data_IF_029888259790
#
_entry.id   IF_029888259790
#
_cell.length_a   1.000
_cell.length_b   1.000
_cell.length_c   1.000
_cell.angle_alpha   90.00
_cell.angle_beta   90.00
_cell.angle_gamma   90.00
#
_symmetry.space_group_name_H-M   'P 1'
#
loop_
_entity.id
_entity.type
_entity.pdbx_description
1 polymer ?
#
# COMPACT_ATOMS: atom_id res chain seq x y z
N UNK A 1 20.55 22.50 12.56
CA UNK A 1 20.56 21.23 11.83
C UNK A 1 20.03 21.88 10.83
N UNK A 2 21.36 21.96 9.94
CA UNK A 2 21.48 22.23 8.18
C UNK A 2 20.50 20.92 7.56
N UNK A 3 20.01 20.73 7.16
CA UNK A 3 19.39 19.67 6.09
C UNK A 3 20.58 19.74 4.63
N UNK A 4 20.79 18.64 4.62
CA UNK A 4 21.27 18.01 3.22
C UNK A 4 20.32 17.26 2.34
N UNK A 5 19.39 18.45 1.84
CA UNK A 5 18.43 17.96 1.14
C UNK A 5 18.67 17.58 -0.75
N UNK A 6 19.51 17.24 -1.05
CA UNK A 6 20.27 16.96 -2.24
C UNK A 6 20.96 16.03 -3.04
N UNK A 7 20.48 14.59 -2.51
CA UNK A 7 21.22 13.55 -3.06
C UNK A 7 20.09 12.69 -3.70
N UNK A 8 19.67 12.16 -4.29
CA UNK A 8 19.10 11.08 -5.14
C UNK A 8 20.22 9.63 -5.35
N UNK A 9 19.37 8.45 -5.20
CA UNK A 9 19.86 7.47 -5.30
C UNK A 9 20.10 7.37 -7.28
N UNK A 10 21.14 6.80 -7.52
CA UNK A 10 21.55 6.34 -8.50
C UNK A 10 20.49 5.29 -10.08
N UNK A 11 20.38 5.76 -11.05
CA UNK A 11 19.46 4.54 -11.61
C UNK A 11 20.78 3.96 -12.52
N UNK A 12 20.51 2.62 -12.66
CA UNK A 12 21.07 1.65 -13.45
C UNK A 12 20.72 1.52 -14.63
N UNK A 13 21.56 1.53 -15.96
CA UNK A 13 20.94 1.53 -17.24
C UNK A 13 20.92 -0.09 -17.69
N UNK A 14 19.67 -0.15 -18.93
CA UNK A 14 19.42 -1.16 -19.38
C UNK A 14 19.68 -1.22 -20.69
N UNK A 15 20.90 -2.10 -20.43
CA UNK A 15 21.29 -2.74 -22.25
C UNK A 15 20.43 -3.71 -22.67
N UNK A 16 19.93 -4.04 -24.07
CA UNK A 16 18.91 -4.86 -25.24
C UNK A 16 19.64 -5.84 -25.28
N UNK A 17 19.03 -6.77 -25.84
CA UNK A 17 19.09 -7.51 -26.99
C UNK A 17 17.69 -8.31 -27.48
N UNK A 18 17.65 -8.19 -28.79
CA UNK A 18 16.82 -8.44 -29.69
C UNK A 18 17.07 -9.95 -30.35
N UNK A 19 15.49 -10.11 -30.84
CA UNK A 19 15.26 -11.42 -31.11
C UNK A 19 15.42 -12.37 -32.67
N UNK A 20 15.32 -13.98 -32.71
CA UNK A 20 14.82 -14.51 -33.70
C UNK A 20 13.95 -15.69 -33.07
N UNK A 21 13.51 -16.29 -33.69
CA UNK A 21 12.41 -16.07 -35.10
C UNK A 21 11.05 -17.43 -34.92
N UNK A 22 9.88 -16.86 -35.60
CA UNK A 22 9.58 -17.07 -36.64
C UNK A 22 8.14 -18.06 -36.31
N UNK A 23 6.53 -18.69 -36.66
CA UNK A 23 5.74 -18.99 -37.50
C UNK A 23 4.64 -19.47 -36.68
N UNK A 24 3.41 -19.02 -36.34
CA UNK A 24 2.09 -19.26 -37.30
C UNK A 24 1.31 -20.59 -37.01
N UNK A 25 -0.01 -20.68 -37.37
CA UNK A 25 -1.31 -20.48 -36.45
C UNK A 25 -2.15 -21.75 -36.53
N UNK A 26 -2.87 -21.60 -35.36
CA UNK A 26 -4.49 -22.17 -35.69
C UNK A 26 -5.77 -21.58 -34.57
N UNK A 27 -6.48 -20.56 -34.84
CA UNK A 27 -8.00 -21.20 -35.48
C UNK A 27 -8.74 -21.13 -34.45
N UNK A 28 -9.83 -20.34 -34.83
CA UNK A 28 -11.48 -20.21 -33.60
C UNK A 28 -11.86 -21.26 -33.50
N UNK A 29 -12.76 -22.06 -32.43
CA UNK A 29 -13.57 -22.60 -32.24
C UNK A 29 -14.08 -22.12 -31.04
N UNK A 30 -15.10 -21.45 -30.96
CA UNK A 30 -16.75 -21.54 -29.59
C UNK A 30 -16.58 -22.02 -28.35
N UNK A 31 -16.13 -21.49 -27.46
CA UNK A 31 -16.54 -21.84 -26.03
C UNK A 31 -16.52 -20.82 -24.92
N UNK A 32 -17.62 -19.59 -25.59
CA UNK A 32 -17.94 -19.10 -24.79
C UNK A 32 -19.28 -19.12 -23.70
N UNK A 33 -19.22 -20.01 -23.07
CA UNK A 33 -20.17 -20.78 -22.10
C UNK A 33 -19.61 -21.49 -20.75
N UNK A 34 -18.60 -22.00 -20.87
CA UNK A 34 -18.06 -22.39 -20.02
C UNK A 34 -18.07 -21.42 -18.44
N UNK A 35 -17.21 -20.16 -18.95
CA UNK A 35 -16.68 -19.63 -18.55
C UNK A 35 -17.20 -18.89 -17.29
N UNK A 36 -18.81 -18.80 -17.36
CA UNK A 36 -19.49 -17.98 -16.71
C UNK A 36 -19.92 -18.88 -14.95
N UNK A 37 -19.73 -19.92 -15.66
CA UNK A 37 -19.96 -21.70 -14.36
C UNK A 37 -18.78 -21.61 -13.83
N UNK A 38 -17.62 -21.43 -14.53
CA UNK A 38 -16.21 -21.91 -13.88
C UNK A 38 -15.79 -20.48 -12.52
N UNK A 39 -16.44 -19.28 -13.13
CA UNK A 39 -16.25 -18.52 -11.87
C UNK A 39 -17.10 -18.35 -10.95
N UNK A 40 -18.39 -18.63 -11.01
CA UNK A 40 -19.53 -18.92 -10.04
C UNK A 40 -18.88 -20.46 -9.02
N UNK A 41 -18.30 -20.92 -9.88
CA UNK A 41 -17.40 -22.06 -9.07
C UNK A 41 -16.33 -21.77 -8.25
N UNK A 42 -16.11 -21.04 -8.75
CA UNK A 42 -14.64 -20.76 -7.95
C UNK A 42 -15.07 -19.35 -6.87
N UNK A 43 -15.73 -18.66 -7.16
CA UNK A 43 -16.61 -17.89 -5.62
C UNK A 43 -17.52 -18.78 -5.03
N UNK A 44 -18.05 -20.00 -5.24
CA UNK A 44 -18.40 -20.83 -4.09
C UNK A 44 -17.73 -21.97 -3.96
N UNK A 45 -16.44 -22.27 -4.67
CA UNK A 45 -15.51 -22.88 -3.61
C UNK A 45 -14.88 -22.18 -2.54
N UNK A 46 -14.56 -20.96 -2.65
CA UNK A 46 -14.20 -20.06 -2.08
C UNK A 46 -14.97 -19.39 -0.48
N UNK A 47 -16.66 -20.31 -0.50
CA UNK A 47 -17.48 -19.92 0.17
C UNK A 47 -17.69 -21.81 0.76
N UNK A 48 -17.08 -22.87 0.81
CA UNK A 48 -17.28 -23.84 1.13
C UNK A 48 -15.61 -24.54 1.68
N UNK A 49 -14.77 -24.04 1.87
CA UNK A 49 -13.17 -24.92 2.39
C UNK A 49 -14.05 -24.83 3.68
N UNK A 50 -14.36 -26.20 3.98
CA UNK A 50 -14.70 -26.64 5.35
C UNK A 50 -13.79 -26.93 6.39
N UNK A 51 -12.17 -26.61 6.55
CA UNK A 51 -11.50 -26.03 7.29
C UNK A 51 -11.50 -25.00 8.03
N UNK A 52 -12.27 -24.21 7.73
CA UNK A 52 -12.22 -23.00 8.84
C UNK A 52 -14.23 -22.61 9.30
N UNK A 53 -14.71 -23.54 8.45
CA UNK A 53 -16.21 -23.48 8.70
C UNK A 53 -16.97 -24.32 9.56
N UNK A 54 -16.58 -23.95 11.00
CA UNK A 54 -17.70 -24.32 12.17
C UNK A 54 -18.43 -22.70 12.64
N UNK A 55 -20.20 -23.27 12.14
CA UNK A 55 -21.29 -22.39 12.29
C UNK A 55 -21.36 -21.38 13.51
N UNK A 56 -21.48 -20.17 13.65
CA UNK A 56 -21.87 -19.59 14.17
C UNK A 56 -23.08 -18.51 13.84
N UNK A 57 -23.96 -18.27 14.31
CA UNK A 57 -25.38 -17.47 14.02
C UNK A 57 -25.74 -16.20 13.84
N UNK A 58 -26.07 -15.62 12.66
CA UNK A 58 -27.02 -14.47 12.97
C UNK A 58 -26.45 -13.07 13.35
N UNK A 59 -25.45 -12.36 12.87
CA UNK A 59 -25.08 -11.04 12.79
C UNK A 59 -23.68 -10.24 12.74
N UNK A 60 -22.95 -11.49 13.10
CA UNK A 60 -21.37 -11.17 13.20
C UNK A 60 -21.00 -11.11 11.56
N UNK A 61 -20.64 -9.81 11.09
CA UNK A 61 -19.63 -9.98 10.15
C UNK A 61 -17.87 -10.03 10.85
N UNK A 62 -17.97 -11.61 10.47
CA UNK A 62 -16.55 -12.23 10.52
C UNK A 62 -15.78 -13.28 11.35
N UNK A 63 -15.41 -14.13 10.61
CA UNK A 63 -14.98 -15.11 11.14
C UNK A 63 -13.69 -15.51 12.18
N UNK A 64 -13.75 -16.41 13.38
CA UNK A 64 -12.54 -16.39 13.78
C UNK A 64 -11.15 -17.01 12.86
N UNK A 65 -9.88 -16.82 13.34
CA UNK A 65 -8.78 -17.17 12.36
C UNK A 65 -8.11 -18.24 13.04
N UNK A 66 -8.39 -19.28 12.95
CA UNK A 66 -7.17 -20.60 13.13
C UNK A 66 -5.92 -20.47 12.25
N UNK A 67 -5.43 -21.02 13.28
CA UNK A 67 -3.92 -21.00 12.30
C UNK A 67 -4.20 -22.48 11.50
N UNK A 68 -3.42 -22.14 10.20
CA UNK A 68 -3.13 -23.44 9.03
C UNK A 68 -1.72 -24.07 10.26
N UNK A 69 -1.85 -24.98 10.38
CA UNK A 69 -0.18 -26.08 10.78
C UNK A 69 -0.48 -26.75 9.92
N UNK A 70 -0.98 -27.46 8.47
CA UNK A 70 -0.84 -28.19 7.92
C UNK A 70 0.07 -27.56 6.77
N UNK A 71 0.48 -26.39 6.31
CA UNK A 71 0.93 -25.75 5.02
C UNK A 71 2.28 -25.76 6.11
N UNK A 72 3.44 -26.51 5.89
CA UNK A 72 4.89 -26.48 6.30
C UNK A 72 5.77 -25.73 4.82
N UNK A 73 6.37 -24.48 5.29
CA UNK A 73 7.22 -24.02 4.63
C UNK A 73 8.67 -24.61 5.19
N UNK A 74 9.39 -24.99 3.83
CA UNK A 74 10.75 -25.88 4.51
C UNK A 74 11.75 -24.46 4.92
N UNK A 75 12.35 -25.23 6.03
CA UNK A 75 13.15 -24.12 6.79
C UNK A 75 14.19 -23.71 5.88
N UNK A 76 14.51 -24.21 4.82
CA UNK A 76 15.54 -24.14 3.71
C UNK A 76 15.27 -23.25 2.47
N UNK A 77 14.09 -23.18 2.22
CA UNK A 77 13.31 -22.23 1.52
C UNK A 77 13.96 -20.71 0.83
N UNK A 78 14.06 -20.66 -0.05
CA UNK A 78 14.71 -19.08 -0.59
C UNK A 78 13.67 -18.38 -0.14
N UNK A 79 13.48 -17.28 0.92
CA UNK A 79 13.01 -15.98 1.29
C UNK A 79 13.47 -14.96 0.93
N UNK A 80 12.15 -13.80 -0.25
CA UNK A 80 12.44 -12.46 0.00
C UNK A 80 11.70 -12.15 0.93
N UNK A 81 12.15 -11.49 1.86
CA UNK A 81 11.73 -10.54 3.00
C UNK A 81 11.42 -9.35 2.30
N UNK A 82 10.14 -8.72 2.29
CA UNK A 82 9.85 -7.40 1.86
C UNK A 82 8.88 -6.28 3.11
N UNK A 83 9.60 -5.63 3.99
CA UNK A 83 8.74 -4.33 5.24
C UNK A 83 7.96 -3.77 4.22
N UNK A 84 6.83 -3.29 4.58
CA UNK A 84 5.59 -2.76 4.39
C UNK A 84 5.28 -1.91 5.17
N UNK A 85 5.72 -0.27 5.42
CA UNK A 85 5.92 0.65 6.58
C UNK A 85 4.63 2.29 6.03
N UNK A 86 3.83 1.62 6.88
CA UNK A 86 3.02 2.49 7.00
C UNK A 86 3.64 3.91 8.06
N UNK A 87 3.83 5.25 7.61
CA UNK A 87 4.19 6.65 8.60
C UNK A 87 3.26 7.44 8.68
N UNK A 88 3.14 7.63 10.10
CA UNK A 88 2.01 9.05 10.96
C UNK A 88 2.39 10.50 10.08
N UNK A 89 2.62 10.57 8.91
CA UNK A 89 3.00 11.60 7.97
C UNK A 89 1.35 11.97 7.37
N UNK A 90 1.13 12.97 8.49
CA UNK A 90 0.20 14.10 8.30
C UNK A 90 0.36 15.08 7.20
N UNK A 91 -0.65 15.82 6.60
CA UNK A 91 -0.08 16.65 5.31
C UNK A 91 0.69 18.05 5.86
N UNK A 92 1.76 18.08 4.98
CA UNK A 92 3.16 19.16 5.13
C UNK A 92 3.81 18.32 6.60
N UNK A 93 3.98 17.43 7.21
CA UNK A 93 3.97 17.39 8.20
C UNK A 93 5.53 15.72 7.87
N UNK A 94 6.23 16.24 8.19
CA UNK A 94 7.28 14.61 8.09
C UNK A 94 7.35 14.27 9.30
N UNK A 95 6.81 13.15 9.48
CA UNK A 95 6.60 12.34 10.59
C UNK A 95 7.50 10.60 9.65
N UNK A 96 8.47 10.05 11.03
CA UNK A 96 8.55 8.81 10.85
C UNK A 96 8.26 7.56 11.68
N UNK A 97 7.19 7.90 12.27
CA UNK A 97 6.98 6.79 12.99
C UNK A 97 6.00 6.03 12.19
N UNK A 98 6.37 4.55 12.73
CA UNK A 98 5.95 3.60 11.45
C UNK A 98 4.80 2.98 12.31
N UNK A 99 3.44 3.19 11.76
CA UNK A 99 2.07 3.37 12.80
C UNK A 99 1.83 1.96 12.17
N UNK A 100 1.66 1.41 11.26
CA UNK A 100 1.37 -0.04 10.19
C UNK A 100 2.77 -0.29 9.91
N UNK A 101 2.91 -1.65 10.40
CA UNK A 101 4.22 -2.72 10.21
C UNK A 101 3.93 -4.02 9.52
N UNK A 102 4.43 -4.39 8.63
CA UNK A 102 4.05 -5.85 7.61
C UNK A 102 5.17 -6.13 7.24
N UNK A 103 5.76 -7.71 7.61
CA UNK A 103 6.49 -8.43 6.30
C UNK A 103 5.72 -8.66 5.59
N UNK A 104 6.25 -8.77 3.72
CA UNK A 104 5.94 -10.07 2.94
C UNK A 104 6.87 -10.96 3.11
N UNK A 105 6.81 -12.32 3.31
CA UNK A 105 7.98 -13.46 2.63
C UNK A 105 7.93 -13.66 2.04
N UNK A 106 8.34 -13.57 1.51
CA UNK A 106 7.71 -14.67 -0.25
C UNK A 106 8.51 -15.62 -0.79
N UNK A 107 8.10 -16.76 -1.11
CA UNK A 107 8.74 -18.44 -1.27
C UNK A 107 8.36 -18.34 -2.77
N UNK A 108 9.68 -17.50 -4.01
CA UNK A 108 8.93 -17.61 -4.95
C UNK A 108 8.69 -18.94 -5.60
N UNK A 109 9.85 -19.50 -5.32
CA UNK A 109 9.89 -21.14 -6.12
C UNK A 109 8.76 -22.12 -5.33
N UNK A 110 8.21 -21.67 -4.60
CA UNK A 110 6.74 -23.00 -4.20
C UNK A 110 5.42 -21.94 -4.51
N UNK A 111 5.69 -20.68 -5.39
CA UNK A 111 4.70 -19.56 -5.07
C UNK A 111 3.59 -19.37 -3.67
N UNK A 112 4.08 -18.98 -2.65
CA UNK A 112 3.92 -19.08 -1.52
C UNK A 112 4.23 -17.66 -0.68
N UNK A 113 3.02 -16.85 0.30
CA UNK A 113 3.28 -15.60 0.75
C UNK A 113 2.57 -16.23 2.19
N UNK A 114 3.96 -14.97 3.17
CA UNK A 114 3.68 -15.09 4.06
C UNK A 114 3.18 -13.92 4.42
N UNK A 115 2.12 -13.06 4.71
CA UNK A 115 2.17 -11.56 5.78
C UNK A 115 2.21 -11.53 6.62
N UNK A 116 3.30 -10.97 7.18
CA UNK A 116 3.27 -11.11 9.11
C UNK A 116 3.59 -9.82 9.79
N UNK A 117 1.94 -9.50 10.31
CA UNK A 117 1.52 -7.99 10.76
C UNK A 117 2.30 -7.85 11.98
N UNK A 118 2.91 -6.94 12.51
CA UNK A 118 3.83 -6.39 13.76
C UNK A 118 2.61 -4.97 14.73
N UNK A 119 2.00 -5.07 15.48
CA UNK A 119 1.15 -4.18 16.27
C UNK A 119 2.65 -3.24 16.84
N UNK A 120 2.11 -1.66 16.39
CA UNK A 120 3.03 -0.69 16.40
C UNK A 120 3.69 -0.95 17.50
N UNK A 121 2.84 -0.56 18.98
CA UNK A 121 3.24 -0.88 20.20
C UNK A 121 4.29 -1.77 20.65
N UNK A 122 4.84 -3.01 19.39
CA UNK A 122 5.60 -4.16 20.19
C UNK A 122 6.59 -3.51 20.95
N UNK A 123 7.04 -3.82 21.70
CA UNK A 123 8.16 -3.97 22.50
C UNK A 123 9.48 -4.08 21.76
N UNK A 124 10.24 -2.83 21.43
CA UNK A 124 11.52 -2.80 20.94
C UNK A 124 12.24 -2.05 20.69
N UNK A 125 13.83 -1.88 21.41
CA UNK A 125 14.99 -0.89 21.37
C UNK A 125 14.68 0.35 20.79
N UNK A 126 13.94 1.31 21.03
CA UNK A 126 14.12 2.70 20.60
C UNK A 126 15.31 3.64 21.21
N UNK A 127 15.95 3.24 22.22
CA UNK A 127 17.16 3.89 22.98
C UNK A 127 16.45 5.15 23.74
N UNK A 128 15.09 4.91 23.79
CA UNK A 128 14.27 5.93 25.31
C UNK A 128 15.17 4.95 26.82
N UNK A 129 14.88 6.54 27.13
CA UNK A 129 15.08 6.61 28.62
C UNK A 129 14.01 6.01 29.30
N UNK A 130 12.97 6.48 28.66
CA UNK A 130 11.86 5.41 29.49
C UNK A 130 11.51 4.42 28.90
N UNK A 131 11.74 3.05 29.11
CA UNK A 131 10.96 1.52 28.54
C UNK A 131 9.85 1.96 28.33
N UNK A 132 8.74 2.04 28.67
CA UNK A 132 7.17 2.27 28.30
C UNK A 132 7.22 2.67 26.79
N UNK A 133 8.24 3.66 25.86
CA UNK A 133 8.13 4.46 24.93
C UNK A 133 9.15 3.47 23.94
N UNK A 134 9.78 2.25 24.82
CA UNK A 134 10.39 1.45 23.72
C UNK A 134 9.95 0.77 22.54
N UNK A 135 9.36 1.49 21.65
CA UNK A 135 8.16 0.80 21.02
C UNK A 135 8.67 0.63 19.27
N UNK A 136 8.11 -0.57 18.69
CA UNK A 136 8.67 -0.44 17.35
C UNK A 136 8.44 1.05 16.20
N UNK A 137 7.05 1.24 16.52
CA UNK A 137 6.90 2.36 16.29
C UNK A 137 7.84 3.74 16.35
N UNK A 138 8.25 3.73 17.35
CA UNK A 138 9.27 4.57 17.80
C UNK A 138 10.95 4.41 16.90
N UNK A 139 11.17 3.08 17.30
CA UNK A 139 12.23 2.66 16.35
C UNK A 139 12.86 3.28 15.29
N UNK A 140 12.06 3.22 13.96
CA UNK A 140 12.07 3.83 12.72
C UNK A 140 12.23 5.54 12.74
N UNK A 141 11.54 6.26 14.05
CA UNK A 141 11.91 7.70 13.97
C UNK A 141 13.25 7.69 14.48
N UNK A 142 13.86 7.21 15.71
CA UNK A 142 14.89 7.56 16.37
C UNK A 142 16.00 6.88 15.76
N UNK A 143 16.09 5.54 15.41
CA UNK A 143 17.36 4.68 15.04
C UNK A 143 17.26 4.84 13.47
N UNK A 144 16.33 5.13 12.60
CA UNK A 144 16.25 4.83 11.63
C UNK A 144 15.76 3.63 10.47
N UNK A 145 15.59 3.49 9.22
CA UNK A 145 15.01 2.08 8.40
C UNK A 145 16.19 0.98 8.84
N UNK A 146 17.69 0.79 9.37
CA UNK A 146 18.21 -0.26 9.30
C UNK A 146 17.70 -0.19 10.65
N UNK A 147 17.73 0.18 11.10
CA UNK A 147 17.19 -0.64 12.88
C UNK A 147 16.19 -1.04 12.88
N UNK A 148 15.00 -0.08 12.53
CA UNK A 148 13.72 -0.70 12.33
C UNK A 148 13.58 -2.00 12.02
N UNK A 149 14.29 -2.45 10.27
CA UNK A 149 13.70 -3.54 8.98
C UNK A 149 14.79 -4.62 10.36
N UNK A 150 16.04 -4.75 11.17
CA UNK A 150 16.59 -5.55 12.28
C UNK A 150 15.44 -6.14 12.95
N UNK A 151 14.87 -5.31 14.06
CA UNK A 151 13.81 -5.42 14.88
C UNK A 151 12.75 -5.80 14.34
N UNK A 152 12.03 -5.46 13.20
CA UNK A 152 11.05 -6.31 12.70
C UNK A 152 11.10 -7.36 12.13
N UNK A 153 12.21 -7.68 11.76
CA UNK A 153 13.16 -9.09 11.04
C UNK A 153 12.93 -10.33 12.48
N UNK A 154 13.63 -9.71 13.23
CA UNK A 154 13.71 -10.47 14.99
C UNK A 154 12.43 -10.88 15.31
N UNK A 155 11.48 -9.87 15.67
CA UNK A 155 9.74 -9.88 15.78
C UNK A 155 9.08 -10.80 15.17
N UNK A 156 9.57 -10.57 13.49
CA UNK A 156 8.35 -11.59 12.72
C UNK A 156 9.21 -13.03 12.75
N UNK A 157 10.38 -13.07 13.25
CA UNK A 157 11.17 -14.93 12.87
C UNK A 157 11.33 -14.70 11.59
N UNK A 158 11.61 -14.05 10.67
CA UNK A 158 12.00 -14.47 9.16
C UNK A 158 13.68 -14.06 8.70
N UNK A 159 14.21 -13.81 9.66
CA UNK A 159 15.90 -13.31 9.12
C UNK A 159 16.36 -11.76 8.82
N UNK A 160 17.08 -11.75 8.12
CA UNK A 160 17.27 -10.40 7.30
C UNK A 160 16.32 -9.78 6.44
N UNK A 161 15.83 -8.48 7.17
CA UNK A 161 15.18 -7.65 5.64
C UNK A 161 15.83 -6.79 5.28
N UNK A 162 15.86 -6.80 3.97
CA UNK A 162 17.13 -6.14 3.15
C UNK A 162 16.01 -5.29 2.28
N UNK A 163 14.70 -5.70 2.01
CA UNK A 163 13.93 -4.86 0.99
C UNK A 163 12.62 -4.20 1.69
N UNK A 164 12.11 -2.97 1.44
CA UNK A 164 11.48 -2.09 1.96
C UNK A 164 10.49 -1.33 0.79
N UNK A 165 9.17 -1.15 0.90
CA UNK A 165 8.19 0.03 0.84
C UNK A 165 7.90 0.62 2.41
N UNK A 166 7.59 2.21 2.05
CA UNK A 166 7.22 3.25 3.26
C UNK A 166 6.27 4.29 2.22
N UNK A 167 5.11 4.10 3.01
CA UNK A 167 4.44 4.87 2.68
C UNK A 167 2.94 5.67 3.33
N UNK A 168 2.79 6.88 3.29
CA UNK A 168 1.97 7.66 4.18
C UNK A 168 0.54 7.26 3.76
N UNK A 169 -0.29 8.05 4.30
CA UNK A 169 -1.58 8.43 4.06
C UNK A 169 -2.29 8.87 2.81
N UNK A 170 -1.38 9.76 2.29
CA UNK A 170 -2.38 10.13 1.01
C UNK A 170 -2.06 8.80 -0.06
N UNK A 171 -0.45 8.65 -0.04
CA UNK A 171 0.31 7.16 -0.67
C UNK A 171 -0.76 5.69 -0.50
N UNK A 172 -0.93 5.64 0.50
CA UNK A 172 -2.27 4.67 1.16
C UNK A 172 -3.66 4.87 -0.10
N UNK A 173 -3.97 6.20 0.08
CA UNK A 173 -5.19 6.38 -0.59
C UNK A 173 -5.41 6.15 -1.95
N UNK A 174 -3.87 6.51 -2.54
CA UNK A 174 -3.95 6.45 -4.04
C UNK A 174 -3.72 5.15 -4.35
N UNK A 175 -3.26 4.39 -3.51
CA UNK A 175 -3.11 2.73 -3.86
C UNK A 175 -4.03 1.82 -3.55
N UNK A 176 -5.40 2.38 -2.57
CA UNK A 176 -6.43 1.79 -2.13
C UNK A 176 -7.28 2.31 -3.38
N UNK A 177 -7.03 3.45 -4.31
CA UNK A 177 -7.90 4.08 -5.09
C UNK A 177 -7.66 3.07 -6.38
N UNK A 178 -6.26 2.72 -6.83
CA UNK A 178 -5.69 2.20 -7.79
C UNK A 178 -6.30 0.63 -7.55
N UNK A 179 -6.27 -0.42 -6.52
CA UNK A 179 -6.69 -1.14 -6.63
C UNK A 179 -8.16 -1.31 -6.57
N UNK A 180 -9.10 -0.54 -7.17
CA UNK A 180 -10.45 -0.42 -7.42
C UNK A 180 -11.36 -0.06 -6.44
N UNK A 181 -10.72 0.55 -5.26
CA UNK A 181 -11.80 1.09 -4.24
C UNK A 181 -11.88 2.72 -4.01
N UNK A 182 -12.82 3.25 -4.97
CA UNK A 182 -12.81 4.45 -5.43
C UNK A 182 -13.19 5.34 -3.57
N UNK A 183 -14.04 4.53 -2.69
CA UNK A 183 -13.90 5.39 -1.51
C UNK A 183 -12.60 5.48 -0.98
N UNK A 184 -11.62 5.48 -1.05
CA UNK A 184 -10.54 5.37 -0.14
C UNK A 184 -10.24 5.73 0.61
N UNK A 185 -10.62 6.43 1.30
CA UNK A 185 -10.85 7.84 2.54
C UNK A 185 -11.72 6.34 3.20
N UNK A 186 -13.07 5.56 3.21
CA UNK A 186 -13.88 5.04 4.10
C UNK A 186 -12.81 3.77 4.39
N UNK A 187 -11.96 2.84 3.21
CA UNK A 187 -11.39 2.22 3.30
C UNK A 187 -10.36 2.59 4.37
N UNK A 188 -9.36 3.35 4.26
CA UNK A 188 -8.44 3.57 4.66
C UNK A 188 -9.09 3.53 6.74
N UNK A 189 -10.27 4.46 6.54
CA UNK A 189 -10.70 4.29 7.88
C UNK A 189 -11.18 3.41 8.69
N UNK A 190 -11.64 2.07 8.04
CA UNK A 190 -11.42 1.17 8.69
C UNK A 190 -10.39 0.69 8.72
N UNK A 191 -9.08 0.17 7.98
CA UNK A 191 -7.94 -0.52 8.12
C UNK A 191 -7.21 0.22 9.58
N UNK A 192 -7.61 1.60 9.63
CA UNK A 192 -6.75 2.54 11.00
C UNK A 192 -7.74 2.11 12.44
N UNK A 193 -8.86 1.51 11.85
CA UNK A 193 -9.96 1.54 13.29
C UNK A 193 -9.23 0.73 14.42
N UNK A 194 -8.20 0.78 15.40
CA UNK A 194 -8.34 0.06 17.01
C UNK A 194 -9.60 -0.69 17.55
N UNK A 195 -10.42 0.65 17.93
CA UNK A 195 -11.48 0.41 18.90
C UNK A 195 -12.89 0.02 17.92
N UNK A 196 -13.11 0.71 17.06
CA UNK A 196 -14.31 0.68 16.55
C UNK A 196 -14.93 -0.98 15.90
N UNK A 197 -14.09 -1.65 15.91
CA UNK A 197 -13.97 -3.78 15.24
C UNK A 197 -13.68 -4.38 16.29
N UNK A 198 -13.17 -3.75 17.49
CA UNK A 198 -13.23 -4.57 18.51
C UNK A 198 -11.46 -5.33 18.34
N UNK A 199 -10.75 -5.83 19.44
CA UNK A 199 -9.87 -6.45 19.40
C UNK A 199 -8.22 -5.06 19.23
N UNK A 200 -8.39 -4.59 19.40
CA UNK A 200 -7.04 -3.06 19.60
C UNK A 200 -5.97 -3.71 19.02
N UNK A 201 -5.05 -3.11 18.82
CA UNK A 201 -3.90 -2.80 17.83
C UNK A 201 -3.99 -4.07 16.87
N UNK A 202 -3.93 -5.27 17.77
CA UNK A 202 -3.74 -6.65 17.49
C UNK A 202 -4.72 -6.98 15.90
N UNK A 203 -6.52 -6.84 15.88
CA UNK A 203 -7.30 -7.09 15.30
C UNK A 203 -6.74 -5.53 14.06
N UNK A 204 -6.44 -4.80 14.46
CA UNK A 204 -5.95 -3.85 13.39
C UNK A 204 -4.98 -3.77 12.33
N UNK A 205 -3.75 -4.64 12.96
CA UNK A 205 -2.54 -4.78 11.99
C UNK A 205 -3.15 -6.18 11.45
N UNK A 206 -3.92 -7.32 12.27
CA UNK A 206 -4.48 -7.91 11.30
C UNK A 206 -5.47 -7.91 10.03
N UNK A 207 -6.57 -6.71 10.19
CA UNK A 207 -7.09 -6.41 9.13
C UNK A 207 -6.11 -5.98 8.06
N UNK A 208 -5.12 -5.33 8.16
CA UNK A 208 -4.41 -4.18 6.83
C UNK A 208 -3.11 -6.02 6.63
N UNK A 209 -2.98 -7.03 7.67
CA UNK A 209 -2.31 -7.95 6.76
C UNK A 209 -3.68 -8.37 5.81
N UNK A 210 -4.93 -8.73 6.19
CA UNK A 210 -5.73 -9.59 5.18
C UNK A 210 -6.20 -8.32 4.14
N UNK A 211 -5.51 -6.97 4.48
CA UNK A 211 -6.33 -6.50 3.25
C UNK A 211 -5.21 -6.56 1.68
N UNK A 212 -3.89 -6.25 2.44
CA UNK A 212 -2.88 -6.58 1.81
C UNK A 212 -3.32 -8.50 0.81
N UNK A 213 -3.72 -9.21 1.87
CA UNK A 213 -3.39 -10.55 1.34
C UNK A 213 -4.64 -10.59 0.13
N UNK A 214 -5.88 -10.07 0.38
CA UNK A 214 -6.68 -9.62 -1.09
C UNK A 214 -6.71 -9.12 -1.91
N UNK A 215 -5.98 -8.22 -1.51
CA UNK A 215 -5.34 -7.11 -2.83
C UNK A 215 -4.75 -8.01 -3.72
N UNK A 216 -3.85 -8.89 -2.93
CA UNK A 216 -2.44 -9.35 -3.57
C UNK A 216 -3.15 -10.67 -4.45
N UNK A 217 -4.21 -11.50 -4.15
CA UNK A 217 -4.96 -12.80 -4.73
C UNK A 217 -5.71 -11.96 -6.00
N UNK A 218 -6.86 -10.90 -5.47
CA UNK A 218 -7.30 -10.53 -6.59
C UNK A 218 -6.55 -9.69 -7.85
N UNK A 219 -5.42 -9.23 -7.91
CA UNK A 219 -4.38 -8.58 -8.70
C UNK A 219 -3.46 -9.20 -8.88
N UNK A 220 -2.97 -9.79 -8.21
CA UNK A 220 -1.52 -10.52 -8.82
C UNK A 220 -1.37 -10.56 -10.47
N UNK A 221 -2.38 -11.12 -11.52
CA UNK A 221 -2.60 -11.03 -12.62
C UNK A 221 -2.15 -9.88 -13.53
N UNK A 222 -2.67 -8.83 -12.86
CA UNK A 222 -2.14 -7.80 -13.35
C UNK A 222 -1.17 -6.92 -13.47
N UNK A 223 -0.15 -7.31 -12.67
CA UNK A 223 1.15 -7.27 -12.13
C UNK A 223 2.20 -7.94 -13.67
N UNK A 224 1.95 -8.33 -14.56
CA UNK A 224 2.16 -8.87 -15.53
C UNK A 224 1.98 -8.27 -17.01
N UNK A 225 2.85 -8.47 -17.90
CA UNK A 225 2.70 -7.62 -19.69
C UNK A 225 3.17 -6.16 -19.02
N UNK A 226 2.33 -5.60 -20.22
CA UNK A 226 2.63 -4.13 -20.45
C UNK A 226 2.15 -3.39 -19.33
N UNK A 227 0.82 -3.55 -19.62
CA UNK A 227 0.21 -2.66 -18.21
C UNK A 227 1.00 -3.17 -16.64
N UNK A 228 1.43 -4.36 -16.70
CA UNK A 228 2.16 -5.20 -15.04
C UNK A 228 3.39 -3.68 -15.08
N UNK A 229 4.58 -3.44 -16.15
CA UNK A 229 5.17 -2.81 -16.31
C UNK A 229 4.82 -1.03 -15.86
N UNK A 230 3.91 -0.65 -16.39
CA UNK A 230 3.65 0.73 -15.98
C UNK A 230 3.10 0.78 -14.47
N UNK A 231 2.66 -0.26 -14.04
CA UNK A 231 1.97 -0.26 -12.48
C UNK A 231 2.86 -0.48 -11.58
N UNK A 232 4.19 -1.28 -12.11
CA UNK A 232 5.44 -1.91 -11.04
C UNK A 232 5.90 -0.73 -11.17
N UNK A 233 6.52 0.83 -12.31
CA UNK A 233 7.16 1.99 -12.35
C UNK A 233 6.54 2.91 -11.75
N UNK A 234 4.99 2.91 -11.74
CA UNK A 234 4.48 3.66 -11.39
C UNK A 234 3.99 3.82 -9.75
N UNK A 235 3.78 2.35 -9.37
CA UNK A 235 4.13 2.33 -7.99
C UNK A 235 5.45 2.55 -6.91
N UNK A 236 6.60 2.21 -7.43
CA UNK A 236 8.06 2.74 -6.91
C UNK A 236 8.12 4.25 -7.35
N UNK A 237 7.57 4.92 -8.61
CA UNK A 237 7.67 5.97 -8.36
C UNK A 237 7.07 6.75 -7.16
N UNK A 238 5.39 6.27 -6.81
CA UNK A 238 4.94 6.42 -5.82
C UNK A 238 5.12 6.72 -4.60
N UNK A 239 5.98 5.68 -4.32
CA UNK A 239 6.49 5.61 -2.87
C UNK A 239 7.68 5.40 -2.81
N UNK A 240 8.05 5.63 -1.55
CA UNK A 240 9.62 5.34 -1.18
C UNK A 240 10.00 4.10 -0.72
N UNK A 241 10.93 3.38 -1.58
CA UNK A 241 11.56 2.38 -1.78
C UNK A 241 13.15 2.05 -1.96
N UNK A 242 13.56 0.86 -1.60
CA UNK A 242 14.75 0.61 -2.19
C UNK A 242 14.47 -0.86 -3.26
N UNK A 243 13.72 -1.01 -3.83
CA UNK A 243 12.91 -1.82 -4.45
C UNK A 243 13.41 -1.48 -6.10
N UNK A 244 13.83 -2.46 -7.20
CA UNK A 244 13.91 -1.96 -8.43
C UNK A 244 12.94 -2.73 -9.48
N UNK A 245 12.68 -2.47 -10.48
CA UNK A 245 11.71 -2.51 -11.62
C UNK A 245 11.68 -4.02 -11.56
N UNK A 246 13.52 -4.24 -12.01
CA UNK A 246 14.08 -5.64 -12.52
C UNK A 246 13.64 -6.70 -11.49
N UNK A 247 13.72 -6.03 -10.08
CA UNK A 247 13.63 -7.03 -8.96
C UNK A 247 12.48 -7.52 -8.82
N UNK A 248 11.18 -6.49 -9.39
CA UNK A 248 9.87 -6.71 -9.00
C UNK A 248 9.65 -7.77 -10.29
N UNK A 249 9.92 -7.54 -11.63
CA UNK A 249 9.24 -8.52 -12.34
C UNK A 249 9.76 -9.72 -11.96
N UNK A 250 11.17 -9.72 -12.14
CA UNK A 250 11.62 -11.24 -11.77
C UNK A 250 10.94 -11.87 -10.73
N UNK A 251 10.56 -11.36 -9.57
CA UNK A 251 9.32 -11.97 -8.53
C UNK A 251 8.54 -12.29 -9.03
N UNK A 252 7.58 -11.69 -9.83
CA UNK A 252 6.28 -11.82 -10.42
C UNK A 252 6.30 -12.86 -11.68
N UNK A 253 7.42 -12.91 -12.44
CA UNK A 253 7.54 -14.38 -13.02
C UNK A 253 8.31 -15.32 -12.16
N UNK A 254 8.56 -15.52 -11.17
CA UNK A 254 9.20 -16.83 -10.54
C UNK A 254 7.96 -17.12 -9.58
N UNK A 255 6.92 -16.42 -9.21
CA UNK A 255 5.62 -16.12 -8.45
C UNK A 255 4.85 -17.32 -10.22
N UNK A 256 4.25 -16.75 -10.85
CA UNK A 256 3.96 -17.10 -12.36
C UNK A 256 4.65 -18.86 -12.36
N UNK A 257 5.53 -18.90 -12.45
CA UNK A 257 6.38 -20.06 -13.11
C UNK A 257 5.97 -20.86 -11.98
N UNK A 258 5.91 -20.33 -10.90
CA UNK A 258 5.18 -21.95 -9.55
C UNK A 258 3.26 -21.53 -9.52
N UNK A 259 3.24 -21.16 -10.60
CA UNK A 259 1.66 -21.27 -10.70
C UNK A 259 0.76 -20.67 -9.40
N UNK A 260 1.43 -19.22 -8.97
CA UNK A 260 0.71 -18.33 -8.11
C UNK A 260 -0.18 -17.41 -8.47
N UNK A 261 -1.51 -17.06 -7.89
CA UNK A 261 -1.79 -18.11 -6.85
C UNK A 261 -2.59 -19.37 -7.65
N UNK A 262 -2.17 -20.59 -6.87
CA UNK A 262 -2.85 -21.65 -6.55
C UNK A 262 -3.82 -21.83 -5.72
N UNK A 263 -4.58 -20.89 -5.26
CA UNK A 263 -5.71 -21.18 -3.96
C UNK A 263 -5.14 -20.00 -3.22
N UNK A 264 -6.61 -20.05 -2.87
CA UNK A 264 -6.82 -18.55 -1.73
C UNK A 264 -5.47 -18.27 -0.47
N UNK A 265 -5.63 -20.27 -0.42
CA UNK A 265 -4.62 -20.16 0.60
C UNK A 265 -2.74 -20.26 0.48
N UNK A 266 -3.10 -19.72 -0.98
CA UNK A 266 -1.12 -19.56 -1.12
C UNK A 266 -0.44 -18.33 -0.98
N UNK A 267 -1.80 -17.30 -0.12
CA UNK A 267 -0.91 -16.14 1.12
C UNK A 267 -1.93 -16.54 2.36
N UNK A 268 -0.78 -16.75 3.32
CA UNK A 268 -1.62 -16.91 4.44
C UNK A 268 -1.04 -15.10 5.77
N UNK A 269 -1.83 -15.08 6.55
CA UNK A 269 -1.55 -13.91 7.21
C UNK A 269 -1.50 -14.19 9.07
N UNK A 270 -0.63 -14.13 9.26
CA UNK A 270 -0.13 -14.00 11.26
C UNK A 270 0.33 -12.42 11.61
N UNK A 271 -0.04 -12.56 12.69
CA UNK A 271 0.06 -11.31 14.09
C UNK A 271 1.31 -12.13 14.57
N UNK A 272 2.52 -11.18 14.88
CA UNK A 272 3.82 -11.50 15.67
C UNK A 272 3.73 -9.90 16.69
N UNK A 273 4.28 -10.27 17.53
CA UNK A 273 4.32 -11.91 18.46
C UNK A 273 3.09 -12.29 18.66
N UNK A 274 3.20 -13.80 18.97
CA UNK A 274 1.94 -14.22 18.69
C UNK A 274 1.51 -14.45 20.11
N UNK A 275 -0.17 -14.16 19.88
CA UNK A 275 -0.85 -14.14 20.96
C UNK A 275 -2.05 -15.16 20.83
N UNK A 276 -3.00 -15.72 22.09
CA UNK A 276 -3.96 -16.25 22.06
C UNK A 276 -5.15 -15.67 21.32
N UNK A 277 -4.85 -14.18 20.81
CA UNK A 277 -6.11 -13.72 20.41
C UNK A 277 -6.85 -14.49 18.96
N UNK A 278 -7.95 -14.45 18.85
CA UNK A 278 -8.86 -15.07 17.90
C UNK A 278 -8.92 -14.04 17.34
N UNK A 279 -8.79 -13.70 15.63
CA UNK A 279 -9.14 -12.58 15.03
C UNK A 279 -10.36 -12.81 14.07
N UNK A 280 -11.14 -11.67 13.92
CA UNK A 280 -12.40 -11.61 13.07
C UNK A 280 -12.12 -11.28 11.21
N UNK A 281 -12.12 -12.39 10.79
CA UNK A 281 -12.04 -12.03 9.56
C UNK A 281 -12.63 -11.16 8.13
N UNK A 282 -12.40 -10.61 7.79
CA UNK A 282 -13.27 -9.03 6.69
C UNK A 282 -13.00 -9.44 5.70
N UNK A 283 -14.51 -9.69 4.73
CA UNK A 283 -14.10 -9.12 3.50
C UNK A 283 -13.73 -7.82 2.81
N UNK A 284 -12.33 -7.88 2.39
CA UNK A 284 -11.89 -6.31 2.07
C UNK A 284 -11.92 -5.84 0.86
N UNK A 285 -12.48 -7.17 0.26
CA UNK A 285 -12.86 -7.34 -1.17
C UNK A 285 -13.96 -6.41 -2.11
N UNK A 286 -15.23 -6.52 -0.93
CA UNK A 286 -16.30 -6.16 -0.76
C UNK A 286 -17.00 -4.88 -0.42
N UNK A 287 -17.19 -3.93 -1.58
CA UNK A 287 -17.65 -2.30 -0.86
C UNK A 287 -18.81 -2.76 0.15
N UNK A 288 -19.28 -3.24 -0.25
CA UNK A 288 -20.79 -3.33 0.55
C UNK A 288 -20.44 -3.65 2.69
N UNK A 289 -19.10 -4.54 2.44
CA UNK A 289 -18.42 -4.69 3.57
C UNK A 289 -18.00 -3.42 3.96
N UNK A 290 -16.75 -3.08 3.54
CA UNK A 290 -16.60 -1.88 3.75
C UNK A 290 -17.15 -1.01 3.97
N UNK A 291 -18.69 -0.68 3.88
CA UNK A 291 -19.45 0.46 3.55
C UNK A 291 -20.34 -0.06 5.72
N UNK A 292 -20.62 -1.37 5.41
CA UNK A 292 -21.08 -1.73 6.77
C UNK A 292 -19.71 -1.92 8.01
N UNK A 293 -18.85 -1.64 7.90
CA UNK A 293 -17.76 -1.63 8.76
C UNK A 293 -17.78 -0.10 9.19
N UNK A 294 -17.69 0.65 8.14
CA UNK A 294 -17.42 2.30 8.36
C UNK A 294 -18.29 2.56 9.38
N UNK A 295 -19.93 2.31 8.42
CA UNK A 295 -21.20 2.73 9.61
C UNK A 295 -21.12 1.85 11.38
N UNK A 296 -20.51 0.66 11.33
CA UNK A 296 -20.28 0.55 12.54
C UNK A 296 -19.33 1.05 13.65
N UNK A 297 -17.65 1.71 12.87
CA UNK A 297 -17.14 2.49 13.29
C UNK A 297 -17.66 3.89 13.61
N UNK A 298 -18.44 4.55 12.41
CA UNK A 298 -18.88 5.82 12.86
C UNK A 298 -20.53 5.57 13.64
N UNK A 299 -20.75 4.77 14.53
CA UNK A 299 -21.18 4.81 15.53
C UNK A 299 -21.04 4.42 16.55
N UNK A 300 -19.65 3.71 16.94
CA UNK A 300 -18.79 3.73 17.82
C UNK A 300 -18.35 5.00 18.07
N UNK A 301 -17.62 5.77 17.16
CA UNK A 301 -17.21 6.95 17.29
C UNK A 301 -18.54 8.12 18.21
N UNK A 302 -19.48 8.17 17.15
CA UNK A 302 -20.77 8.65 17.92
C UNK A 302 -20.72 8.84 19.56
N UNK A 303 -21.01 7.23 19.63
CA UNK A 303 -21.26 7.44 20.87
C UNK A 303 -19.88 7.45 22.11
N UNK A 304 -19.29 7.05 21.66
CA UNK A 304 -17.82 7.90 22.24
C UNK A 304 -17.30 9.57 22.49
N UNK A 305 -18.22 10.04 21.41
CA UNK A 305 -17.88 11.31 21.28
C UNK A 305 -18.92 12.18 22.34
N UNK A 306 -20.09 11.51 22.47
CA UNK A 306 -20.20 11.69 24.03
C UNK A 306 -19.61 11.67 25.25
N UNK A 307 -18.14 11.48 25.35
CA UNK A 307 -17.76 10.95 26.34
C UNK A 307 -16.52 11.16 26.52
N UNK A 308 -15.80 11.13 25.34
CA UNK A 308 -14.31 11.13 25.07
C UNK A 308 -14.40 12.76 23.98
N UNK A 309 -14.19 13.76 23.82
CA UNK A 309 -14.59 14.92 22.47
C UNK A 309 -12.75 14.41 21.51
N UNK A 310 -12.20 13.48 22.01
CA UNK A 310 -10.72 13.17 20.85
C UNK A 310 -11.54 12.10 19.98
N UNK A 311 -12.54 11.35 19.83
CA UNK A 311 -13.64 11.05 18.93
C UNK A 311 -14.50 11.83 18.21
N UNK A 312 -14.40 13.02 18.43
CA UNK A 312 -15.40 14.15 17.81
C UNK A 312 -14.55 14.71 16.26
N UNK A 313 -15.76 14.27 15.35
CA UNK A 313 -15.98 14.09 13.81
C UNK A 313 -14.43 15.58 13.44
N UNK A 314 -13.43 15.38 13.27
CA UNK A 314 -12.71 16.66 12.74
C UNK A 314 -12.84 16.68 10.75
N UNK A 315 -13.84 18.06 10.56
CA UNK A 315 -13.91 18.32 9.03
C UNK A 315 -12.42 18.52 8.72
N UNK A 316 -11.89 18.18 7.59
CA UNK A 316 -10.32 18.15 7.29
C UNK A 316 -10.38 18.90 6.08
N UNK A 317 -10.06 19.94 5.05
CA UNK A 317 -10.33 20.37 3.99
C UNK A 317 -8.95 20.59 3.05
N UNK A 318 -8.44 18.93 2.35
CA UNK A 318 -7.47 19.22 2.18
C UNK A 318 -7.09 20.01 1.12
N UNK A 319 -7.65 20.36 0.64
CA UNK A 319 -8.02 21.36 -0.75
C UNK A 319 -7.89 22.26 -0.43
N UNK A 320 -9.05 22.88 0.59
CA UNK A 320 -7.93 24.00 0.43
C UNK A 320 -7.39 24.62 1.37
N UNK A 321 -6.40 23.91 2.24
CA UNK A 321 -5.05 24.01 2.61
C UNK A 321 -4.27 23.86 1.30
N UNK A 322 -4.30 23.03 0.41
CA UNK A 322 -3.06 22.80 -0.49
C UNK A 322 -3.27 24.07 -1.73
N UNK A 323 -4.33 25.10 -1.66
CA UNK A 323 -4.76 26.22 -2.27
C UNK A 323 -3.69 27.28 -1.65
N UNK A 324 -3.97 26.96 -0.09
CA UNK A 324 -3.56 28.31 0.44
C UNK A 324 -2.01 28.32 0.30
N UNK A 325 -1.91 27.27 0.29
CA UNK A 325 0.13 27.06 0.31
C UNK A 325 0.35 27.35 -1.03
N UNK A 326 -0.08 26.73 -2.31
CA UNK A 326 0.36 26.91 -3.41
C UNK A 326 -0.05 28.57 -4.10
N UNK A 327 -0.80 29.20 -3.42
CA UNK A 327 -0.97 30.51 -4.06
C UNK A 327 -0.50 31.32 -3.06
N UNK A 328 -0.20 31.10 -1.91
CA UNK A 328 1.09 32.09 -0.84
C UNK A 328 2.75 32.11 -1.69
N UNK A 329 3.27 30.91 -2.17
CA UNK A 329 3.97 30.38 -3.34
C UNK A 329 3.92 30.92 -4.41
N UNK A 330 3.05 31.45 -4.91
CA UNK A 330 2.76 31.52 -6.79
C UNK A 330 3.91 32.75 -6.74
N UNK A 331 4.26 33.76 -6.32
CA UNK A 331 4.99 34.97 -6.82
C UNK A 331 6.64 34.29 -6.59
N UNK A 332 6.32 33.90 -5.17
CA UNK A 332 7.80 32.80 -4.80
C UNK A 332 8.51 32.16 -5.24
N UNK A 333 7.93 31.78 -6.53
CA UNK A 333 8.75 30.48 -7.87
C UNK A 333 9.33 31.44 -8.26
N UNK A 334 9.01 32.71 -8.70
CA UNK A 334 10.26 33.44 -9.50
C UNK A 334 11.09 34.06 -8.82
N UNK A 335 10.71 34.47 -7.42
CA UNK A 335 11.48 35.55 -6.89
C UNK A 335 12.63 34.97 -5.39
N UNK A 336 11.88 33.61 -5.10
CA UNK A 336 12.46 32.53 -3.62
C UNK A 336 12.61 31.31 -3.69
N UNK A 337 13.03 31.00 -5.07
CA UNK A 337 12.82 29.13 -5.45
C UNK A 337 13.52 28.42 -3.93
N UNK A 338 14.02 28.88 -3.66
CA UNK A 338 15.15 27.82 -2.42
C UNK A 338 13.59 27.42 -1.44
N UNK A 339 12.73 28.64 -1.26
CA UNK A 339 11.97 29.10 -0.31
C UNK A 339 10.91 28.24 -0.51
N UNK A 340 9.90 27.62 -1.98
CA UNK A 340 9.11 27.08 -2.65
C UNK A 340 9.69 25.59 -2.41
N UNK A 341 10.99 25.46 -2.83
CA UNK A 341 11.20 23.45 -2.76
C UNK A 341 11.37 23.53 -1.41
N UNK A 342 11.77 24.08 -0.22
CA UNK A 342 11.76 23.99 0.92
C UNK A 342 10.06 23.24 1.88
N UNK A 343 9.18 24.60 1.06
CA UNK A 343 8.03 24.73 1.45
C UNK A 343 6.95 23.31 0.86
N UNK A 344 6.99 23.09 -0.42
CA UNK A 344 6.31 22.52 -0.86
C UNK A 344 7.03 20.76 -1.36
N UNK A 345 8.20 20.58 -1.10
CA UNK A 345 8.70 19.27 -1.27
C UNK A 345 8.06 18.38 -0.16
N UNK A 346 7.67 18.96 0.67
CA UNK A 346 7.03 17.82 1.85
C UNK A 346 5.38 17.33 1.33
N UNK A 347 4.67 18.15 0.46
CA UNK A 347 3.97 18.00 -0.17
C UNK A 347 4.03 16.99 -1.12
N UNK A 348 4.70 16.83 -1.88
CA UNK A 348 5.16 16.40 -3.16
C UNK A 348 5.39 15.02 -2.69
N UNK A 349 6.29 14.85 -1.68
CA UNK A 349 7.01 13.63 -1.58
C UNK A 349 5.64 12.58 -0.96
N UNK A 350 4.49 13.17 -0.50
CA UNK A 350 3.21 12.85 0.04
C UNK A 350 2.17 12.10 -0.47
N UNK A 351 2.38 13.04 -2.33
CA UNK A 351 1.40 13.02 -3.09
C UNK A 351 0.34 13.64 -2.49
N UNK A 352 0.05 14.96 -1.69
CA UNK A 352 -0.72 15.39 -0.84
C UNK A 352 -2.32 15.56 -1.53
N UNK A 353 -2.08 15.40 -2.38
CA UNK A 353 -3.60 16.49 -3.57
C UNK A 353 -3.63 14.79 -3.34
N UNK A 354 -3.54 13.36 -3.22
CA UNK A 354 -4.44 12.86 -2.97
C UNK A 354 -5.89 12.58 -2.17
N UNK A 355 -5.35 13.09 -1.43
CA UNK A 355 -6.49 13.43 -0.46
C UNK A 355 -7.44 14.44 -0.81
N UNK A 356 -7.43 14.67 -1.74
CA UNK A 356 -8.70 15.66 -2.65
C UNK A 356 -9.39 14.64 -3.31
N UNK A 357 -10.95 14.97 -2.79
CA UNK A 357 -11.83 14.15 -3.79
C UNK A 357 -12.45 14.14 -4.92
N UNK A 358 -12.11 15.50 -5.46
CA UNK A 358 -12.47 16.00 -6.58
C UNK A 358 -11.25 15.49 -7.53
N UNK A 359 -11.61 14.98 -8.15
CA UNK A 359 -10.82 14.89 -9.81
C UNK A 359 -10.12 15.85 -10.19
N UNK A 360 -11.40 16.81 -10.89
CA UNK A 360 -10.16 17.73 -11.41
C UNK A 360 -9.79 18.69 -11.17
N UNK A 361 -9.75 19.02 -9.18
CA UNK A 361 -8.82 19.85 -8.37
C UNK A 361 -8.05 19.25 -8.13
N UNK A 362 -8.12 18.37 -7.58
CA UNK A 362 -6.75 16.99 -7.71
C UNK A 362 -6.04 17.30 -8.38
N UNK A 363 -6.43 17.28 -9.60
CA UNK A 363 -4.97 17.01 -11.09
C UNK A 363 -4.75 18.51 -11.17
N UNK A 364 -5.40 20.01 -10.90
CA UNK A 364 -5.06 21.28 -11.19
C UNK A 364 -3.55 21.53 -9.86
N UNK A 365 -4.18 20.68 -9.09
CA UNK A 365 -3.26 20.94 -7.92
C UNK A 365 -2.41 20.42 -7.40
N UNK A 366 -1.93 19.24 -8.17
CA UNK A 366 -1.12 18.46 -9.28
C UNK A 366 -0.38 19.35 -9.52
N UNK A 367 -0.27 19.29 -10.49
CA UNK A 367 0.15 20.10 -12.25
C UNK A 367 0.59 21.31 -11.64
N UNK A 368 -0.19 21.87 -10.79
CA UNK A 368 0.41 23.82 -10.00
C UNK A 368 1.56 23.16 -9.32
N UNK A 369 1.69 21.68 -8.29
CA UNK A 369 2.74 21.94 -7.75
C UNK A 369 4.35 21.49 -8.15
N UNK A 370 3.76 20.63 -9.29
CA UNK A 370 4.82 20.38 -10.45
C UNK A 370 5.59 20.80 -10.66
N UNK A 371 4.69 22.02 -11.29
CA UNK A 371 5.20 23.56 -12.22
C UNK A 371 6.06 24.30 -11.06
N UNK A 372 5.52 24.78 -10.06
CA UNK A 372 6.22 24.91 -8.99
C UNK A 372 7.75 24.66 -8.90
N UNK A 373 7.48 23.21 -8.69
CA UNK A 373 8.93 22.42 -8.13
C UNK A 373 9.86 22.45 -9.55
N UNK A 374 9.45 22.16 -10.77
CA UNK A 374 10.36 22.05 -12.17
C UNK A 374 10.92 23.63 -12.25
N UNK A 375 10.43 24.66 -11.96
CA UNK A 375 10.43 26.10 -12.32
C UNK A 375 11.88 26.54 -11.11
N UNK A 376 11.22 26.22 -9.85
CA UNK A 376 12.32 26.47 -9.13
C UNK A 376 13.53 25.56 -9.21
N UNK A 377 13.45 24.10 -9.35
CA UNK A 377 14.66 23.32 -9.29
C UNK A 377 15.74 24.12 -10.49
N UNK A 378 14.74 24.11 -12.14
CA UNK A 378 15.83 24.85 -12.70
C UNK A 378 16.59 26.40 -12.72
N UNK A 379 15.75 26.65 -12.12
CA UNK A 379 16.07 28.41 -11.73
C UNK A 379 17.36 28.07 -10.63
N UNK A 380 17.70 26.73 -9.36
CA UNK A 380 18.99 27.17 -9.05
C UNK A 380 19.93 25.94 -9.53
N UNK A 381 19.86 25.76 -10.76
CA UNK A 381 20.78 24.69 -11.53
C UNK A 381 20.74 23.45 -11.26
N UNK A 382 18.93 22.73 -10.95
CA UNK A 382 19.19 21.31 -10.74
C UNK A 382 17.97 20.75 -11.37
N UNK A 383 18.98 20.79 -12.79
CA UNK A 383 17.53 20.24 -14.10
C UNK A 383 17.43 18.60 -13.85
N UNK A 384 18.30 17.85 -13.55
CA UNK A 384 17.94 16.48 -13.20
C UNK A 384 16.53 16.52 -11.83
N UNK A 385 16.80 17.37 -10.70
CA UNK A 385 15.53 16.97 -10.09
C UNK A 385 14.46 17.60 -10.48
N UNK A 386 14.04 19.00 -11.67
CA UNK A 386 13.31 19.09 -12.26
C UNK A 386 12.97 17.82 -12.63
N UNK A 387 13.59 17.23 -13.96
CA UNK A 387 13.28 16.05 -14.80
C UNK A 387 12.90 14.92 -13.53
N UNK A 388 13.45 14.72 -12.24
CA UNK A 388 12.73 14.17 -11.47
C UNK A 388 11.18 14.12 -11.33
N UNK A 389 11.08 15.54 -10.39
CA UNK A 389 9.55 15.67 -10.49
C UNK A 389 8.38 15.54 -11.44
N UNK A 390 8.70 15.96 -12.89
CA UNK A 390 8.03 15.35 -14.10
C UNK A 390 7.80 14.29 -14.51
N UNK A 391 9.12 13.44 -13.69
CA UNK A 391 8.81 11.65 -14.19
C UNK A 391 7.72 11.18 -13.26
N UNK A 392 8.10 11.79 -11.90
CA UNK A 392 7.10 11.27 -11.08
C UNK A 392 5.36 11.59 -11.06
N UNK A 393 5.73 13.14 -12.27
CA UNK A 393 3.79 13.49 -12.25
C UNK A 393 3.46 12.69 -13.50
N UNK A 394 4.49 12.22 -14.43
CA UNK A 394 3.84 11.49 -15.53
C UNK A 394 3.41 9.88 -15.37
N UNK A 395 4.64 9.36 -14.59
CA UNK A 395 4.02 7.97 -14.49
C UNK A 395 3.11 7.86 -13.55
N UNK A 396 3.03 8.78 -12.42
CA UNK A 396 1.69 8.49 -11.45
C UNK A 396 0.36 9.31 -12.43
N UNK A 397 0.48 9.88 -13.83
CA UNK A 397 -0.70 10.42 -14.68
C UNK A 397 -0.96 8.97 -15.29
N UNK A 398 0.15 8.67 -15.79
CA UNK A 398 -0.10 6.88 -16.71
C UNK A 398 -0.56 5.89 -15.69
N UNK A 399 -0.18 5.26 -14.70
CA UNK A 399 -0.84 4.73 -13.65
C UNK A 399 -2.01 4.90 -13.56
N UNK A 400 -2.93 5.77 -13.59
CA UNK A 400 -4.15 6.11 -13.11
C UNK A 400 -4.75 6.53 -13.94
N UNK A 401 -4.15 6.72 -15.60
CA UNK A 401 -4.98 6.97 -16.77
C UNK A 401 -5.16 5.26 -17.25
N UNK A 402 -4.96 4.96 -17.19
CA UNK A 402 -4.83 2.93 -17.80
C UNK A 402 -6.85 2.36 -17.12
N UNK A 403 -6.92 3.27 -16.18
CA UNK A 403 -8.08 3.16 -15.78
C UNK A 403 -9.65 3.69 -16.64
N UNK A 404 -8.87 4.78 -17.63
CA UNK A 404 -10.08 5.55 -18.33
C UNK A 404 -10.13 4.52 -19.63
N UNK A 405 -9.45 3.87 -20.16
CA UNK A 405 -9.44 3.11 -21.00
C UNK A 405 -10.72 1.58 -21.51
N UNK A 406 -10.73 1.36 -20.08
CA UNK A 406 -12.00 0.13 -19.83
C UNK A 406 -13.69 0.30 -19.47
N UNK A 407 -13.48 2.30 -20.05
CA UNK A 407 -14.78 2.67 -19.94
C UNK A 407 -15.68 2.62 -21.46
N UNK A 408 -14.33 2.28 -22.26
CA UNK A 408 -15.03 2.63 -23.59
C UNK A 408 -15.36 1.59 -24.55
N UNK A 409 -14.85 0.38 -23.88
CA UNK A 409 -14.76 -0.88 -24.44
C UNK A 409 -16.49 -1.66 -23.84
N UNK A 410 -17.28 -1.18 -22.86
CA UNK A 410 -18.20 -1.52 -22.23
C UNK A 410 -19.49 -0.38 -22.63
N UNK A 411 -19.08 0.66 -23.53
CA UNK A 411 -20.58 1.43 -23.95
C UNK A 411 -20.79 0.99 -25.63
N UNK A 412 -19.66 -0.03 -26.55
CA UNK A 412 -19.72 -0.71 -27.89
C UNK A 412 -19.68 -2.36 -27.53
N UNK A 413 -21.30 -2.71 -26.79
CA UNK A 413 -21.27 -3.99 -27.47
C UNK A 413 -23.10 -3.51 -27.13
#
# INVERSE_FOLDING_TARGET
MAYHLLEQPKTQEISSVSPTDSIVPSQDTVETKPNEQELSVAENEFLKDSTFLQHMSDGEAGFLYQKDTLKKIPASARRINIAIIGVDARMGTVSRRADANHIVSIVPDSGYIEIISIPRDTPADAGMRDSTQNKLTIVHAMKGTKAYLREAGKIAKVGPVKYWIQLGFSQAMGIIELLGQRDSKSTLQVLRSRKGLGGDDYQRCFNQGQYIRQMILRHFSKADGLMGEVLIRGGLAFMNSNLSVEGIKGLVYDLNKAGFPKDASSIIVRVRPETGIKYKVYNFNDSASIKQLKSKIERFNAFMAKKDSSYAKKSIDPAGKLNRVLNALAADTAQKPKKVLEQLHPYFDQHAWMQVRNEKERFNIRQRMGDYLIASFNKIGKPENAKWVQYVIDTEIEMFSGKSASKNQSKKR
#
